data_IF_005080766213
#
_entry.id   IF_005080766213
#
_cell.length_a   1.000
_cell.length_b   1.000
_cell.length_c   1.000
_cell.angle_alpha   90.00
_cell.angle_beta   90.00
_cell.angle_gamma   90.00
#
_symmetry.space_group_name_H-M   'P 1'
#
loop_
_entity.id
_entity.type
_entity.pdbx_description
1 polymer ?
#
# COMPACT_ATOMS: atom_id res chain seq x y z
N UNK A 1 -46.75 56.16 -31.61
CA UNK A 1 -46.16 55.03 -31.50
C UNK A 1 -44.99 54.31 -30.51
N UNK A 2 -45.21 54.09 -29.51
CA UNK A 2 -43.94 53.83 -28.65
C UNK A 2 -43.53 52.34 -28.57
N UNK A 3 -42.56 52.16 -29.67
CA UNK A 3 -42.50 50.60 -30.17
C UNK A 3 -41.43 49.92 -28.53
N UNK A 4 -41.73 49.21 -27.97
CA UNK A 4 -41.40 48.49 -26.53
C UNK A 4 -40.43 47.71 -26.64
N UNK A 5 -39.48 47.65 -26.63
CA UNK A 5 -38.28 47.07 -26.93
C UNK A 5 -38.20 45.66 -25.87
N UNK A 6 -38.78 44.56 -26.67
CA UNK A 6 -38.72 43.37 -25.93
C UNK A 6 -37.53 43.06 -25.36
N UNK A 7 -36.56 43.21 -24.11
CA UNK A 7 -35.62 42.47 -23.88
C UNK A 7 -35.71 40.96 -23.83
N UNK A 8 -36.83 40.19 -23.31
CA UNK A 8 -36.45 39.00 -22.54
C UNK A 8 -35.92 37.90 -23.92
N UNK A 9 -35.56 38.18 -25.02
CA UNK A 9 -34.65 37.04 -25.65
C UNK A 9 -33.53 37.01 -25.48
N UNK A 10 -32.46 38.19 -25.12
CA UNK A 10 -31.37 38.38 -24.15
C UNK A 10 -31.08 37.81 -22.65
N UNK A 11 -32.60 37.98 -22.16
CA UNK A 11 -32.44 37.53 -20.52
C UNK A 11 -32.13 35.90 -20.81
N UNK A 12 -32.90 35.53 -21.72
CA UNK A 12 -33.06 33.85 -22.03
C UNK A 12 -31.82 33.06 -22.32
N UNK A 13 -31.08 33.88 -23.29
CA UNK A 13 -29.38 33.20 -23.66
C UNK A 13 -28.70 33.60 -22.79
N UNK A 14 -28.60 34.82 -21.57
CA UNK A 14 -27.84 34.40 -20.12
C UNK A 14 -28.27 33.54 -19.34
N UNK A 15 -29.65 33.37 -18.97
CA UNK A 15 -30.03 31.94 -18.38
C UNK A 15 -29.08 30.49 -18.65
N UNK A 16 -29.88 30.52 -20.25
CA UNK A 16 -28.99 29.36 -20.94
C UNK A 16 -27.64 28.81 -20.33
N UNK A 17 -26.90 30.18 -20.53
CA UNK A 17 -25.69 30.06 -20.45
C UNK A 17 -25.07 30.14 -19.13
N UNK A 18 -25.81 30.42 -18.36
CA UNK A 18 -25.30 30.31 -16.48
C UNK A 18 -25.65 28.62 -16.70
N UNK A 19 -27.09 27.91 -16.60
CA UNK A 19 -27.38 26.84 -16.70
C UNK A 19 -26.08 25.95 -17.09
N UNK A 20 -25.53 26.00 -18.32
CA UNK A 20 -24.43 25.63 -19.14
C UNK A 20 -23.22 25.29 -18.43
N UNK A 21 -22.95 26.85 -17.46
CA UNK A 21 -21.34 26.65 -17.09
C UNK A 21 -21.50 25.96 -15.38
N UNK A 22 -22.63 26.08 -14.88
CA UNK A 22 -22.86 25.32 -13.80
C UNK A 22 -23.08 23.56 -14.19
N UNK A 23 -23.15 22.97 -14.99
CA UNK A 23 -23.38 22.17 -14.95
C UNK A 23 -21.80 21.40 -16.04
N UNK A 24 -21.02 22.07 -16.64
CA UNK A 24 -19.64 22.00 -16.88
C UNK A 24 -18.81 21.95 -15.94
N UNK A 25 -18.71 22.67 -14.87
CA UNK A 25 -18.19 22.83 -13.36
C UNK A 25 -18.81 21.68 -12.65
N UNK A 26 -19.86 21.13 -12.69
CA UNK A 26 -20.48 19.90 -11.80
C UNK A 26 -19.68 18.47 -12.47
N UNK A 27 -19.53 18.46 -14.30
CA UNK A 27 -18.46 17.59 -14.71
C UNK A 27 -17.58 17.57 -14.53
N UNK A 28 -16.74 18.52 -14.29
CA UNK A 28 -15.17 18.69 -14.27
C UNK A 28 -14.84 18.15 -12.65
N UNK A 29 -15.55 18.73 -11.84
CA UNK A 29 -15.25 18.24 -10.28
C UNK A 29 -15.29 16.87 -10.33
N UNK A 30 -16.47 16.00 -10.80
CA UNK A 30 -16.69 14.94 -10.61
C UNK A 30 -15.63 14.05 -11.40
N UNK A 31 -15.07 14.58 -12.72
CA UNK A 31 -14.07 14.31 -13.20
C UNK A 31 -12.73 14.07 -12.13
N UNK A 32 -12.38 15.28 -11.63
CA UNK A 32 -10.98 15.21 -10.80
C UNK A 32 -11.48 13.94 -9.21
N UNK A 33 -12.34 14.15 -8.95
CA UNK A 33 -13.02 13.19 -7.94
C UNK A 33 -12.28 11.59 -8.53
N UNK A 34 -13.20 11.55 -9.70
CA UNK A 34 -12.74 10.09 -10.48
C UNK A 34 -11.06 9.34 -10.33
N UNK A 35 -10.28 10.73 -11.32
CA UNK A 35 -8.81 10.84 -11.33
C UNK A 35 -8.18 10.64 -9.61
N UNK A 36 -9.25 11.25 -8.32
CA UNK A 36 -8.47 11.04 -7.10
C UNK A 36 -8.52 9.76 -6.70
N UNK A 37 -9.83 9.03 -6.65
CA UNK A 37 -9.86 7.93 -6.37
C UNK A 37 -8.41 7.11 -7.33
N UNK A 38 -8.55 6.99 -7.90
CA UNK A 38 -7.47 6.05 -9.02
C UNK A 38 -6.26 6.10 -8.48
N UNK A 39 -5.97 7.25 -8.13
CA UNK A 39 -4.43 7.74 -7.24
C UNK A 39 -4.43 6.89 -5.99
N UNK A 40 -5.44 6.90 -5.37
CA UNK A 40 -5.54 6.14 -4.00
C UNK A 40 -5.51 4.84 -3.93
N UNK A 41 -6.46 4.25 -4.97
CA UNK A 41 -6.60 2.84 -5.32
C UNK A 41 -5.08 2.05 -5.65
N UNK A 42 -4.21 2.89 -6.62
CA UNK A 42 -2.99 1.71 -6.83
C UNK A 42 -1.86 2.17 -5.86
N UNK A 43 -1.96 3.30 -4.28
CA UNK A 43 -0.94 3.43 -3.54
C UNK A 43 -1.66 2.25 -2.36
N UNK A 44 -3.01 2.14 -2.34
CA UNK A 44 -3.22 1.04 -1.26
C UNK A 44 -2.91 -0.36 -1.88
N UNK A 45 -3.34 -0.87 -3.39
CA UNK A 45 -3.12 -1.95 -4.17
C UNK A 45 -1.48 -1.92 -3.85
N UNK A 46 -0.92 -1.46 -4.10
CA UNK A 46 0.58 -1.20 -4.04
C UNK A 46 1.29 -1.49 -2.56
N UNK A 47 0.69 -1.42 -1.58
CA UNK A 47 1.26 -1.26 -0.31
C UNK A 47 0.21 -2.47 -0.07
N UNK A 48 -0.85 -3.14 -0.16
CA UNK A 48 -1.13 -4.58 0.36
C UNK A 48 -0.08 -4.90 -0.02
N UNK A 49 0.14 -5.55 -1.69
CA UNK A 49 1.14 -6.37 -2.18
C UNK A 49 1.98 -6.51 -1.34
N UNK A 50 3.05 -5.05 -1.35
CA UNK A 50 3.83 -5.11 -0.34
C UNK A 50 4.14 -5.86 1.12
N UNK A 51 2.87 -5.95 1.20
CA UNK A 51 2.61 -6.39 3.14
C UNK A 51 2.22 -7.59 2.14
N UNK A 52 1.89 -8.59 1.30
CA UNK A 52 1.61 -9.76 1.20
C UNK A 52 2.76 -10.74 1.07
N UNK A 53 3.98 -9.36 0.19
CA UNK A 53 5.21 -10.13 0.11
C UNK A 53 6.23 -10.18 0.82
N UNK A 54 6.04 -9.27 2.20
CA UNK A 54 6.30 -9.37 3.38
C UNK A 54 5.84 -10.72 4.48
N UNK A 55 4.73 -10.53 4.53
CA UNK A 55 4.43 -12.08 5.58
C UNK A 55 4.68 -13.17 4.58
N UNK A 56 4.19 -13.22 3.27
CA UNK A 56 5.16 -14.61 2.45
C UNK A 56 6.35 -14.98 2.85
N UNK A 57 7.37 -14.00 2.74
CA UNK A 57 8.99 -14.09 3.33
C UNK A 57 9.39 -14.22 4.50
N UNK A 58 8.31 -13.87 5.40
CA UNK A 58 8.29 -13.91 7.46
C UNK A 58 7.76 -15.54 7.26
N UNK A 59 7.15 -15.96 6.74
CA UNK A 59 6.66 -17.57 7.14
C UNK A 59 7.87 -18.30 6.33
N UNK A 60 8.15 -17.91 4.86
CA UNK A 60 9.50 -18.48 4.87
C UNK A 60 10.68 -19.09 5.30
N UNK A 61 10.84 -17.42 6.01
CA UNK A 61 11.56 -17.76 6.95
C UNK A 61 11.85 -18.33 8.23
N UNK A 62 10.57 -18.67 8.81
CA UNK A 62 10.21 -19.25 9.76
C UNK A 62 10.51 -21.15 9.46
N UNK A 63 10.07 -21.40 7.90
CA UNK A 63 10.15 -22.88 7.56
C UNK A 63 11.63 -22.84 7.56
N UNK A 64 12.21 -22.33 6.81
CA UNK A 64 13.62 -22.40 6.37
C UNK A 64 14.30 -22.79 8.01
N UNK A 65 14.03 -21.67 9.14
CA UNK A 65 14.64 -21.66 10.56
C UNK A 65 14.12 -23.56 11.03
N UNK A 66 13.06 -23.75 10.61
CA UNK A 66 12.37 -25.02 11.24
C UNK A 66 13.51 -26.28 10.84
N UNK A 67 13.74 -26.11 9.13
CA UNK A 67 14.45 -27.10 8.70
C UNK A 67 16.00 -27.10 9.19
N UNK A 68 16.73 -25.98 9.03
CA UNK A 68 17.76 -25.54 9.01
C UNK A 68 17.81 -24.52 10.46
N UNK A 69 18.15 -24.87 11.21
CA UNK A 69 18.10 -24.01 12.93
C UNK A 69 19.67 -22.84 12.64
N UNK A 70 20.48 -23.40 11.63
CA UNK A 70 21.41 -21.90 11.60
C UNK A 70 21.08 -21.27 10.01
N UNK A 71 19.56 -21.10 9.80
CA UNK A 71 19.60 -20.15 8.76
C UNK A 71 19.86 -19.04 9.16
N UNK A 72 20.58 -17.97 8.01
CA UNK A 72 21.35 -16.78 8.36
C UNK A 72 20.09 -15.40 7.44
N UNK A 73 19.32 -16.00 7.03
CA UNK A 73 18.56 -14.83 6.28
C UNK A 73 18.99 -15.14 4.95
N UNK A 74 18.59 -13.78 3.94
CA UNK A 74 19.40 -14.42 2.50
C UNK A 74 18.28 -12.93 1.70
N UNK A 75 18.22 -12.90 0.66
CA UNK A 75 17.53 -12.16 -0.56
C UNK A 75 16.64 -12.93 -1.15
N UNK A 76 15.36 -13.24 -1.32
CA UNK A 76 14.12 -13.82 -1.70
C UNK A 76 13.26 -12.76 -3.15
N UNK A 77 13.62 -13.82 -4.28
CA UNK A 77 12.66 -12.68 -5.15
C UNK A 77 11.74 -13.64 -5.81
N UNK A 78 10.59 -12.87 -5.51
CA UNK A 78 8.94 -13.58 -5.67
C UNK A 78 8.40 -13.09 -7.07
N UNK A 79 7.77 -13.22 -7.94
CA UNK A 79 6.80 -12.75 -8.99
C UNK A 79 6.56 -11.69 -8.95
N UNK A 80 6.07 -10.87 -7.44
CA UNK A 80 5.43 -9.78 -7.35
C UNK A 80 6.23 -8.95 -6.82
N UNK A 81 7.36 -8.82 -5.88
CA UNK A 81 8.56 -8.27 -5.40
C UNK A 81 9.65 -9.00 -4.92
N UNK A 82 10.38 -8.55 -3.81
CA UNK A 82 11.49 -8.93 -3.32
C UNK A 82 11.44 -8.56 -1.99
N UNK A 83 12.17 -9.91 -1.17
CA UNK A 83 12.48 -9.19 0.09
C UNK A 83 13.47 -9.59 0.59
N UNK A 84 14.39 -8.96 1.52
CA UNK A 84 15.05 -9.01 2.37
C UNK A 84 15.30 -9.87 3.65
N UNK A 85 15.35 -10.82 4.20
CA UNK A 85 14.97 -11.52 5.36
C UNK A 85 17.05 -11.76 6.35
N UNK A 86 16.80 -10.73 7.10
CA UNK A 86 18.00 -10.25 8.05
C UNK A 86 18.00 -11.22 9.32
N UNK A 87 18.60 -12.57 9.99
CA UNK A 87 18.44 -12.88 10.85
C UNK A 87 19.32 -12.39 12.34
N UNK A 88 18.96 -12.00 13.11
CA UNK A 88 19.92 -11.53 14.13
C UNK A 88 20.04 -12.18 15.40
N UNK A 89 21.00 -12.70 15.49
CA UNK A 89 21.15 -13.93 16.51
C UNK A 89 21.90 -12.91 17.97
N UNK A 90 21.35 -12.97 19.25
CA UNK A 90 21.69 -11.80 19.89
C UNK A 90 22.69 -13.06 20.84
N UNK A 91 23.50 -12.26 20.87
CA UNK A 91 24.95 -13.25 21.16
C UNK A 91 25.12 -14.39 22.42
N UNK A 92 23.60 -14.52 23.12
CA UNK A 92 23.42 -15.14 24.49
C UNK A 92 22.26 -15.87 24.42
N UNK A 93 21.34 -16.01 23.55
CA UNK A 93 19.45 -15.85 23.28
C UNK A 93 19.26 -16.94 22.50
N UNK A 94 18.23 -17.58 23.39
CA UNK A 94 17.56 -18.60 22.42
C UNK A 94 16.10 -18.01 21.53
N UNK A 95 16.38 -16.61 21.78
CA UNK A 95 15.60 -15.59 20.97
C UNK A 95 16.31 -15.45 19.59
N UNK A 96 15.99 -15.62 18.57
CA UNK A 96 15.99 -14.73 17.26
C UNK A 96 15.64 -13.78 16.69
N UNK A 97 15.75 -12.39 16.28
CA UNK A 97 15.04 -11.69 15.84
C UNK A 97 14.91 -11.44 14.02
N UNK A 98 13.91 -11.52 13.52
CA UNK A 98 13.66 -11.59 12.17
C UNK A 98 13.37 -10.96 11.81
N UNK A 99 13.98 -9.83 10.74
CA UNK A 99 13.50 -8.39 9.99
C UNK A 99 13.75 -8.81 8.58
N UNK A 100 12.37 -8.59 7.75
CA UNK A 100 11.94 -9.03 6.69
C UNK A 100 11.38 -7.67 6.30
N UNK A 101 12.14 -7.18 5.43
CA UNK A 101 12.27 -6.34 4.13
C UNK A 101 11.54 -6.34 2.89
N UNK A 102 10.43 -5.98 2.48
CA UNK A 102 9.96 -6.20 1.69
C UNK A 102 10.05 -5.24 0.56
N UNK A 103 9.99 -5.38 -0.89
CA UNK A 103 9.80 -4.20 -2.09
C UNK A 103 8.65 -5.14 -3.08
N UNK A 104 7.80 -4.03 -3.28
CA UNK A 104 6.37 -4.49 -4.51
C UNK A 104 6.90 -2.89 -5.01
N UNK A 105 7.02 -2.84 -6.42
CA UNK A 105 7.44 -1.37 -7.17
C UNK A 105 8.10 -0.54 -5.97
N UNK A 106 7.04 0.95 -5.83
CA UNK A 106 8.00 1.57 -5.48
C UNK A 106 7.93 1.65 -3.62
N UNK A 107 7.04 0.98 -3.23
CA UNK A 107 6.64 0.62 -1.58
C UNK A 107 7.76 -0.50 -1.24
N UNK A 108 7.83 -0.09 0.13
CA UNK A 108 8.94 -0.81 1.51
C UNK A 108 7.88 -1.29 2.31
N UNK A 109 8.06 -2.25 2.95
CA UNK A 109 7.27 -3.10 3.77
C UNK A 109 7.98 -3.60 4.78
N UNK A 110 8.44 -3.33 6.17
CA UNK A 110 9.20 -3.93 6.95
C UNK A 110 8.28 -4.83 8.02
N UNK A 111 9.01 -5.93 8.40
CA UNK A 111 8.12 -6.94 9.19
C UNK A 111 9.13 -7.28 10.42
N UNK A 112 8.79 -7.53 11.55
CA UNK A 112 9.82 -7.43 12.45
C UNK A 112 8.92 -8.07 13.47
N UNK A 113 10.01 -9.47 13.59
CA UNK A 113 9.60 -11.03 14.57
C UNK A 113 10.69 -11.50 15.49
N UNK A 114 10.12 -12.05 16.50
CA UNK A 114 11.05 -12.05 17.20
C UNK A 114 10.57 -13.36 17.87
N UNK A 115 11.47 -15.00 17.94
CA UNK A 115 11.13 -16.28 17.98
C UNK A 115 12.20 -16.69 18.86
N UNK A 116 12.04 -17.76 19.80
CA UNK A 116 12.29 -18.44 20.16
C UNK A 116 12.79 -19.97 19.71
N UNK A 117 13.90 -20.29 19.82
CA UNK A 117 14.25 -21.84 19.53
C UNK A 117 14.07 -23.16 20.68
N UNK A 118 12.89 -23.54 21.19
CA UNK A 118 12.70 -24.36 21.94
C UNK A 118 13.01 -25.61 21.39
N UNK A 119 13.61 -26.57 21.79
CA UNK A 119 13.78 -27.48 21.13
C UNK A 119 13.29 -28.05 19.54
N UNK A 120 14.41 -27.05 18.49
CA UNK A 120 14.28 -26.62 17.42
C UNK A 120 13.21 -27.07 16.28
N UNK A 121 12.38 -26.37 17.40
CA UNK A 121 10.98 -25.85 17.08
C UNK A 121 10.80 -24.20 16.62
N UNK A 122 10.60 -23.31 16.10
CA UNK A 122 10.48 -21.47 16.12
C UNK A 122 8.62 -21.53 16.88
N UNK A 123 9.00 -20.88 17.99
CA UNK A 123 8.21 -19.96 18.51
C UNK A 123 8.16 -18.93 18.70
N UNK A 124 6.72 -18.26 18.17
CA UNK A 124 6.97 -17.01 17.54
C UNK A 124 6.28 -16.40 18.69
N UNK A 125 7.08 -14.89 19.47
CA UNK A 125 6.98 -14.73 20.15
C UNK A 125 6.42 -13.33 20.29
N UNK A 126 6.65 -12.12 19.23
CA UNK A 126 6.14 -10.74 18.34
C UNK A 126 6.43 -11.11 17.05
N UNK A 127 5.22 -10.42 16.55
CA UNK A 127 5.07 -9.96 15.34
C UNK A 127 4.64 -8.95 14.75
N UNK A 128 5.27 -7.81 14.53
CA UNK A 128 5.15 -6.47 14.09
C UNK A 128 5.26 -5.90 13.22
N UNK A 129 4.46 -5.17 12.10
CA UNK A 129 4.71 -4.32 11.43
C UNK A 129 5.36 -3.31 11.77
N UNK A 130 6.50 -3.05 11.18
CA UNK A 130 7.28 -1.54 11.79
C UNK A 130 7.37 -0.89 9.83
N UNK A 131 6.20 -0.26 9.69
CA UNK A 131 6.07 0.77 8.47
C UNK A 131 6.89 1.97 8.68
N UNK A 132 7.88 2.02 8.15
CA UNK A 132 8.93 3.14 7.78
C UNK A 132 7.90 4.19 6.92
#
# INVERSE_FOLDING_TARGET
MKIVQNNSGAVILIIVVMISTIAFLMAYSASLLGLGDLQITDSFEQGSLALGVADSCAEEALYRLRLDNNYNGGNLVLSDGSCIIEIIDPADAVDRQITVTATAGAYNRKIQLAVDLLNNEPIILTWQDISL
#
